data_IF_885105691718
#
_entry.id   IF_885105691718
#
_cell.length_a   1.000
_cell.length_b   1.000
_cell.length_c   1.000
_cell.angle_alpha   90.00
_cell.angle_beta   90.00
_cell.angle_gamma   90.00
#
_symmetry.space_group_name_H-M   'P 1'
#
loop_
_entity.id
_entity.type
_entity.pdbx_description
1 polymer ?
#
# COMPACT_ATOMS: atom_id res chain seq x y z
N UNK A 1 -2.21 -75.96 38.30
CA UNK A 1 -1.47 -75.67 39.39
C UNK A 1 -0.72 -75.38 38.91
N UNK A 2 0.55 -74.25 39.47
CA UNK A 2 1.64 -73.35 38.80
C UNK A 2 3.05 -74.01 38.17
N UNK A 3 3.90 -72.78 37.61
CA UNK A 3 5.09 -72.41 37.88
C UNK A 3 5.75 -71.71 36.85
N UNK A 4 5.86 -70.24 36.89
CA UNK A 4 7.22 -69.52 37.07
C UNK A 4 8.44 -69.89 35.85
N UNK A 5 9.05 -68.83 35.53
CA UNK A 5 9.20 -67.37 36.43
C UNK A 5 10.07 -66.63 34.70
N UNK A 6 11.13 -65.50 34.65
CA UNK A 6 10.97 -64.25 35.37
C UNK A 6 10.78 -63.03 34.63
N UNK A 7 10.71 -61.78 35.01
CA UNK A 7 10.43 -60.62 33.79
C UNK A 7 11.66 -59.94 33.34
N UNK A 8 11.17 -58.82 32.45
CA UNK A 8 12.11 -57.52 31.97
C UNK A 8 11.66 -56.87 32.05
N UNK A 9 11.47 -55.25 31.61
CA UNK A 9 12.54 -54.55 32.23
C UNK A 9 12.49 -53.16 31.44
N UNK A 10 12.11 -52.00 31.98
CA UNK A 10 12.30 -50.49 31.55
C UNK A 10 11.34 -50.70 30.10
N UNK A 11 11.23 -49.28 29.10
CA UNK A 11 11.67 -48.06 29.69
C UNK A 11 10.30 -47.17 29.77
N UNK A 12 10.49 -46.01 30.12
CA UNK A 12 9.50 -44.36 29.86
C UNK A 12 10.05 -44.05 29.08
N UNK A 13 9.21 -43.77 27.81
CA UNK A 13 9.22 -42.77 26.46
C UNK A 13 7.38 -41.88 26.46
N UNK A 14 7.81 -41.18 27.53
CA UNK A 14 6.63 -40.29 27.60
C UNK A 14 7.14 -38.85 26.12
N UNK A 15 6.24 -39.54 25.00
CA UNK A 15 6.72 -38.92 23.59
C UNK A 15 5.50 -37.59 23.69
N UNK A 16 6.38 -36.63 23.97
CA UNK A 16 5.36 -35.09 24.17
C UNK A 16 5.60 -34.86 22.47
N UNK A 17 4.19 -35.41 21.74
CA UNK A 17 3.88 -34.67 20.47
C UNK A 17 4.38 -33.20 20.43
N UNK A 18 5.23 -32.33 19.58
CA UNK A 18 5.06 -31.18 19.32
C UNK A 18 3.55 -30.51 18.95
N UNK A 19 3.35 -29.77 19.87
CA UNK A 19 1.95 -28.99 19.24
C UNK A 19 2.35 -28.20 18.17
N UNK A 20 2.37 -28.52 16.46
CA UNK A 20 2.13 -28.25 15.63
C UNK A 20 1.62 -27.34 15.38
N UNK A 21 1.31 -25.90 15.80
CA UNK A 21 1.09 -24.85 15.64
C UNK A 21 1.80 -24.45 14.26
N UNK A 22 1.02 -24.67 13.80
CA UNK A 22 1.23 -23.83 12.05
C UNK A 22 0.17 -22.48 12.21
N UNK A 23 1.09 -21.74 12.78
CA UNK A 23 1.39 -20.67 12.51
C UNK A 23 1.88 -20.33 10.81
N UNK A 24 0.69 -20.40 10.15
CA UNK A 24 1.16 -20.19 8.65
C UNK A 24 1.18 -18.42 8.60
N UNK A 25 2.60 -18.54 8.81
CA UNK A 25 2.77 -16.90 8.62
C UNK A 25 2.18 -16.34 6.83
N UNK A 26 0.97 -15.84 7.22
CA UNK A 26 0.54 -15.25 6.13
C UNK A 26 0.98 -14.13 5.91
N UNK A 27 1.84 -14.47 5.37
CA UNK A 27 3.00 -12.88 4.08
C UNK A 27 2.08 -12.82 3.42
N UNK A 28 1.16 -12.13 3.55
CA UNK A 28 0.53 -11.22 2.42
C UNK A 28 1.20 -10.62 1.42
N UNK A 29 2.42 -11.43 0.42
CA UNK A 29 2.52 -10.66 -0.72
C UNK A 29 1.52 -9.87 -0.95
N UNK A 30 1.10 -9.00 -0.91
CA UNK A 30 0.17 -8.91 -1.38
C UNK A 30 0.58 -8.71 -3.56
N UNK A 31 -0.64 -9.30 -4.08
CA UNK A 31 -0.48 -9.55 -5.46
C UNK A 31 -0.44 -8.07 -6.36
N UNK A 32 -0.57 -6.48 -5.77
CA UNK A 32 -0.73 -5.56 -6.10
C UNK A 32 1.23 -4.69 -5.88
N UNK A 33 1.27 -4.04 -6.83
CA UNK A 33 2.68 -3.55 -6.85
C UNK A 33 2.85 -2.27 -6.04
N UNK A 34 3.76 -2.23 -5.36
CA UNK A 34 4.15 -0.74 -4.19
C UNK A 34 4.26 0.14 -5.33
N UNK A 35 3.91 1.38 -4.74
CA UNK A 35 3.72 2.41 -5.59
C UNK A 35 4.57 3.69 -4.90
N UNK A 36 5.45 4.27 -5.49
CA UNK A 36 6.01 5.61 -5.92
C UNK A 36 4.85 6.39 -6.31
N UNK A 37 4.42 7.11 -5.24
CA UNK A 37 3.51 8.21 -5.18
C UNK A 37 3.83 9.14 -4.74
N UNK A 38 3.52 10.82 -5.76
CA UNK A 38 3.59 12.09 -5.32
C UNK A 38 2.30 12.80 -5.19
N UNK A 39 1.67 12.96 -3.87
CA UNK A 39 0.77 13.23 -3.77
C UNK A 39 0.50 15.12 -3.53
N UNK A 40 -0.26 15.50 -4.48
CA UNK A 40 -0.34 17.09 -4.39
C UNK A 40 -1.26 17.62 -3.38
N UNK A 41 -1.09 18.31 -2.91
CA UNK A 41 -2.97 18.86 -2.12
C UNK A 41 -2.94 20.39 -1.87
N UNK A 42 -4.00 20.87 -2.46
CA UNK A 42 -4.27 22.38 -2.55
C UNK A 42 -5.44 22.41 -1.60
N UNK A 43 -6.04 23.89 -0.82
CA UNK A 43 -7.14 23.93 -0.72
C UNK A 43 -7.80 24.43 -1.75
N UNK A 44 -9.06 24.33 -1.76
CA UNK A 44 -10.22 24.77 -2.72
C UNK A 44 -10.36 25.78 -2.63
N UNK A 45 -10.04 26.87 -1.40
CA UNK A 45 -10.46 28.06 -1.18
C UNK A 45 -9.14 28.91 -2.10
N UNK A 46 -8.07 28.09 -2.29
CA UNK A 46 -6.75 28.58 -3.08
C UNK A 46 -6.44 28.64 -4.43
N UNK A 47 -7.32 27.58 -5.41
CA UNK A 47 -7.39 26.77 -6.48
C UNK A 47 -8.42 26.51 -6.90
N UNK A 48 -9.08 26.81 -7.82
CA UNK A 48 -10.51 26.15 -8.05
C UNK A 48 -9.66 24.65 -8.74
N UNK A 49 -11.27 23.74 -8.96
CA UNK A 49 -10.85 22.05 -8.76
C UNK A 49 -10.53 22.39 -10.17
N UNK A 50 -11.25 22.69 -11.07
CA UNK A 50 -11.39 22.88 -12.87
C UNK A 50 -9.46 23.40 -12.93
N UNK A 51 -9.30 24.55 -12.40
CA UNK A 51 -8.01 24.58 -12.67
C UNK A 51 -7.06 24.21 -12.38
N UNK A 52 -7.14 23.34 -10.92
CA UNK A 52 -6.34 22.27 -10.64
C UNK A 52 -6.19 21.05 -11.21
N UNK A 53 -7.07 20.75 -11.77
CA UNK A 53 -7.41 19.74 -12.59
C UNK A 53 -6.60 19.84 -14.06
N UNK A 54 -7.04 20.60 -14.72
CA UNK A 54 -6.40 21.34 -15.73
C UNK A 54 -4.82 21.56 -15.79
N UNK A 55 -4.12 21.98 -14.39
CA UNK A 55 -2.88 22.08 -14.89
C UNK A 55 -2.17 20.48 -13.81
N UNK A 56 -2.86 19.70 -13.60
CA UNK A 56 -2.62 18.55 -13.11
C UNK A 56 -2.16 17.49 -14.27
N UNK A 57 -3.23 17.65 -15.20
CA UNK A 57 -3.80 16.91 -16.76
C UNK A 57 -2.52 17.44 -17.41
N UNK A 58 -1.55 18.38 -17.42
CA UNK A 58 -0.40 18.91 -17.82
C UNK A 58 0.90 17.72 -17.40
N UNK A 59 0.46 17.24 -16.57
CA UNK A 59 2.09 16.47 -15.61
C UNK A 59 2.41 15.04 -15.98
N UNK A 60 3.43 15.39 -16.79
CA UNK A 60 4.18 14.06 -17.63
C UNK A 60 5.05 13.46 -16.71
N UNK A 61 5.21 14.00 -15.82
CA UNK A 61 6.35 13.32 -14.46
C UNK A 61 6.30 14.14 -13.44
N UNK A 62 7.16 12.93 -12.29
CA UNK A 62 6.95 13.46 -11.12
C UNK A 62 7.74 14.69 -10.55
N UNK A 63 8.89 14.92 -11.64
CA UNK A 63 9.56 16.31 -11.61
C UNK A 63 8.58 17.52 -11.94
N UNK A 64 7.86 17.78 -12.91
CA UNK A 64 7.07 18.11 -13.28
C UNK A 64 5.79 18.49 -12.31
N UNK A 65 5.25 17.44 -11.62
CA UNK A 65 4.11 17.38 -10.38
C UNK A 65 4.93 18.20 -9.18
N UNK A 66 6.16 18.22 -8.45
CA UNK A 66 6.89 18.65 -7.80
C UNK A 66 7.38 20.34 -8.29
N UNK A 67 7.34 20.47 -9.38
CA UNK A 67 7.57 21.97 -9.80
C UNK A 67 5.71 22.80 -10.11
N UNK A 68 4.85 22.39 -10.01
CA UNK A 68 3.33 22.96 -10.08
C UNK A 68 3.30 22.83 -8.76
N UNK A 69 3.36 21.65 -8.23
CA UNK A 69 2.74 21.67 -6.33
C UNK A 69 4.05 22.75 -5.90
N UNK A 70 4.81 23.27 -6.10
CA UNK A 70 5.49 24.45 -5.72
C UNK A 70 5.26 25.74 -5.93
N UNK A 71 4.63 25.69 -7.30
CA UNK A 71 4.24 26.55 -8.14
C UNK A 71 2.30 27.45 -7.33
N UNK A 72 2.01 26.18 -7.01
CA UNK A 72 0.53 26.58 -6.42
C UNK A 72 0.64 26.53 -5.09
N UNK A 73 1.73 26.27 -4.53
CA UNK A 73 1.68 26.55 -2.88
C UNK A 73 1.07 25.20 -1.85
N UNK A 74 0.95 24.02 -2.97
CA UNK A 74 0.61 22.79 -2.70
C UNK A 74 1.45 22.17 -1.64
N UNK A 75 0.73 21.48 -0.50
CA UNK A 75 1.42 20.10 0.29
C UNK A 75 1.81 19.55 -0.63
N UNK A 76 2.81 19.05 -0.70
CA UNK A 76 3.63 17.89 -1.92
C UNK A 76 3.94 17.05 -0.78
N UNK A 77 3.47 15.73 -0.73
CA UNK A 77 3.73 14.24 -0.31
C UNK A 77 4.48 13.57 -1.44
N UNK A 78 5.17 13.04 -0.53
CA UNK A 78 6.52 12.11 -1.16
C UNK A 78 6.57 10.28 -0.65
N UNK A 79 5.76 9.71 -1.42
CA UNK A 79 5.49 8.15 -0.47
C UNK A 79 5.84 7.46 -1.56
N UNK A 80 7.07 6.64 -1.47
CA UNK A 80 8.42 6.06 -2.17
C UNK A 80 7.97 4.31 -1.57
N UNK A 81 6.69 4.19 -1.05
CA UNK A 81 6.56 2.78 -0.67
C UNK A 81 5.10 2.51 -0.09
N UNK A 82 4.05 3.16 -1.06
CA UNK A 82 2.50 2.61 -1.03
C UNK A 82 2.19 1.87 -1.01
N UNK A 83 1.67 0.65 -0.77
CA UNK A 83 1.68 -0.44 -0.69
C UNK A 83 0.02 -0.57 -1.53
N UNK A 84 -0.46 -1.10 -2.06
CA UNK A 84 -1.96 -1.08 -2.70
C UNK A 84 -2.84 -1.04 -1.93
N UNK A 85 -2.51 -2.30 -0.56
CA UNK A 85 -3.32 -2.46 0.47
C UNK A 85 -3.62 -1.26 1.15
N UNK A 86 -2.74 -0.60 1.38
CA UNK A 86 -2.99 0.72 2.17
C UNK A 86 -3.47 2.04 1.12
N UNK A 87 -3.70 1.64 0.10
CA UNK A 87 -4.94 2.51 -0.91
C UNK A 87 -6.48 2.26 -0.45
N UNK A 88 -7.08 3.36 -0.15
CA UNK A 88 -8.25 3.53 -0.39
C UNK A 88 -8.61 3.30 -1.67
N UNK A 89 -10.01 1.99 -1.51
CA UNK A 89 -10.22 0.41 -2.10
C UNK A 89 -10.83 1.47 -3.95
N UNK A 90 -11.20 2.48 -3.79
CA UNK A 90 -11.07 3.31 -5.08
C UNK A 90 -10.51 3.74 -5.94
N UNK A 91 -8.89 3.87 -5.74
CA UNK A 91 -8.02 4.26 -5.96
C UNK A 91 -7.20 3.44 -6.51
N UNK A 92 -7.02 2.21 -5.59
CA UNK A 92 -6.25 0.90 -6.31
C UNK A 92 -6.55 0.66 -7.85
N UNK A 93 -7.80 0.57 -8.73
CA UNK A 93 -7.99 0.48 -10.03
C UNK A 93 -7.68 1.97 -10.82
N UNK A 94 -7.44 2.68 -10.30
CA UNK A 94 -7.16 4.29 -10.98
C UNK A 94 -5.39 4.40 -11.32
N UNK A 95 -5.11 3.79 -9.90
CA UNK A 95 -3.39 3.71 -9.90
C UNK A 95 -2.74 2.62 -10.11
N UNK A 96 -3.63 1.63 -10.69
CA UNK A 96 -3.27 0.36 -11.48
C UNK A 96 -2.90 0.72 -13.28
N UNK A 97 -4.15 1.76 -13.25
CA UNK A 97 -4.34 1.62 -15.04
C UNK A 97 -3.75 2.95 -15.74
N UNK A 98 -3.60 4.19 -14.32
CA UNK A 98 -2.87 5.42 -14.64
C UNK A 98 -1.26 5.28 -14.78
N UNK A 99 -0.81 5.87 -16.17
CA UNK A 99 0.52 5.99 -16.67
C UNK A 99 1.55 6.48 -15.19
N UNK A 100 2.70 5.52 -15.41
CA UNK A 100 3.69 6.21 -14.94
C UNK A 100 4.40 7.25 -15.57
N UNK A 101 4.10 8.35 -14.93
CA UNK A 101 4.61 10.28 -14.96
C UNK A 101 2.95 10.70 -14.77
N UNK A 102 1.91 10.14 -15.15
CA UNK A 102 0.96 11.07 -14.85
C UNK A 102 0.12 10.77 -13.80
N UNK A 103 -0.64 12.13 -14.24
CA UNK A 103 -1.45 12.83 -12.55
C UNK A 103 -3.04 11.77 -12.39
N UNK A 104 -3.91 11.89 -11.55
CA UNK A 104 -5.01 11.23 -11.85
C UNK A 104 -5.63 12.38 -11.27
N UNK A 105 -6.89 11.84 -11.45
CA UNK A 105 -8.24 12.96 -11.21
C UNK A 105 -8.19 13.64 -10.08
N UNK A 106 -8.57 14.64 -9.99
CA UNK A 106 -8.42 15.56 -8.66
C UNK A 106 -9.17 14.81 -7.88
N UNK A 107 -9.13 14.45 -6.65
CA UNK A 107 -10.15 14.11 -5.98
C UNK A 107 -10.35 15.25 -5.03
N UNK A 108 -11.70 15.52 -4.27
CA UNK A 108 -11.88 16.35 -2.71
C UNK A 108 -12.15 15.56 -2.02
N UNK A 109 -11.69 16.01 -0.63
CA UNK A 109 -11.70 15.49 0.66
C UNK A 109 -12.45 16.66 1.40
N UNK A 110 -13.63 16.58 1.75
CA UNK A 110 -14.98 17.07 2.46
C UNK A 110 -15.12 18.38 1.83
N UNK A 111 -14.89 18.60 0.67
CA UNK A 111 -14.83 19.88 -0.39
C UNK A 111 -14.05 20.69 -0.02
N UNK A 112 -13.17 20.77 1.18
CA UNK A 112 -12.22 22.22 1.17
C UNK A 112 -10.90 22.04 0.80
N UNK A 113 -10.51 20.88 0.48
CA UNK A 113 -9.33 19.96 -0.01
C UNK A 113 -9.82 19.54 -1.30
N UNK A 114 -8.55 19.30 -1.99
CA UNK A 114 -8.30 18.84 -3.32
C UNK A 114 -6.98 18.16 -3.43
N UNK A 115 -7.15 16.77 -3.73
CA UNK A 115 -5.39 16.38 -3.96
C UNK A 115 -5.41 15.39 -5.47
N UNK A 116 -4.34 15.19 -5.89
CA UNK A 116 -4.33 14.57 -7.03
C UNK A 116 -2.76 13.47 -6.49
N UNK A 117 -2.83 12.42 -7.39
CA UNK A 117 -2.01 11.31 -6.97
C UNK A 117 -1.17 11.12 -7.70
N UNK A 118 0.32 11.48 -7.90
CA UNK A 118 0.84 10.88 -9.42
C UNK A 118 1.70 9.87 -9.31
N UNK A 119 1.73 8.85 -10.36
CA UNK A 119 2.56 7.14 -10.13
C UNK A 119 3.83 7.68 -10.77
N UNK A 120 5.16 7.69 -10.28
CA UNK A 120 6.39 7.87 -10.20
C UNK A 120 6.82 6.85 -10.65
N UNK A 121 6.84 5.92 -10.07
CA UNK A 121 7.21 4.64 -10.97
C UNK A 121 6.40 3.06 -9.59
N UNK A 122 6.55 2.00 -10.16
CA UNK A 122 5.83 0.56 -9.72
C UNK A 122 7.21 -0.29 -9.31
N UNK A 123 6.74 -0.69 -8.52
CA UNK A 123 7.79 -1.84 -7.84
C UNK A 123 6.94 -3.20 -7.77
#
# INVERSE_FOLDING_TARGET
MPHRLIPAAAMLAAALVPAAALGQTDVRISPLPDYNLVQLTVSASAVPADEFQTRTMEITSCKDAVNLGKALGAKINRSNFTKAGQLPPQLRPLLKDLPNGMASPVLSEGGDMLHVLVVCSRA
#
